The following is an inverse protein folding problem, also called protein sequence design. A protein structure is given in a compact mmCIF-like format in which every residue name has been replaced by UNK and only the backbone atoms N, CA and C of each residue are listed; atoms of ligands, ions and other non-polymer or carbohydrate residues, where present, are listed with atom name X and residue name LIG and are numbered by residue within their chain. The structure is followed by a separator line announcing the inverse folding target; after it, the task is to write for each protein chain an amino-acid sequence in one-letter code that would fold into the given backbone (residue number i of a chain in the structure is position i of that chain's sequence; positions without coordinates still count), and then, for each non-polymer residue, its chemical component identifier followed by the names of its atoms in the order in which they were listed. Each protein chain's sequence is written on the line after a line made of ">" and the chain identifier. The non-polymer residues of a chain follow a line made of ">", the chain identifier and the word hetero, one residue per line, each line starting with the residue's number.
data_IF_998439040453
#
_entry.id   IF_998439040453
#
_cell.length_a   1.000
_cell.length_b   1.000
_cell.length_c   1.000
_cell.angle_alpha   90.00
_cell.angle_beta   90.00
_cell.angle_gamma   90.00
#
_symmetry.space_group_name_H-M   'P 1'
#
loop_
_entity.id
_entity.type
_entity.pdbx_description
1 polymer ?
#
# COMPACT_ATOMS: atom_id res chain seq x y z
N UNK A 1 27.06 -2.37 -27.73
CA UNK A 1 25.69 -2.83 -27.61
C UNK A 1 25.34 -3.63 -26.24
N UNK A 2 26.43 -3.57 -25.25
CA UNK A 2 26.49 -4.36 -24.13
C UNK A 2 26.14 -3.28 -23.00
N UNK A 3 26.22 -2.23 -23.18
CA UNK A 3 25.83 -1.07 -22.36
C UNK A 3 24.80 -0.56 -21.57
N UNK A 4 23.60 -0.49 -22.76
CA UNK A 4 22.33 -0.52 -22.24
C UNK A 4 21.33 -1.94 -21.67
N UNK A 5 22.26 -3.21 -21.53
CA UNK A 5 21.73 -4.05 -20.70
C UNK A 5 21.95 -4.23 -19.39
N UNK A 6 23.22 -3.45 -19.30
CA UNK A 6 23.80 -3.83 -18.06
C UNK A 6 23.41 -1.84 -17.25
N UNK A 7 23.27 -1.20 -17.96
CA UNK A 7 22.19 0.07 -17.01
C UNK A 7 20.92 -0.23 -17.20
N UNK A 8 20.16 -1.07 -18.26
CA UNK A 8 18.66 -1.65 -17.74
C UNK A 8 18.52 -2.38 -16.46
N UNK A 9 19.83 -3.10 -16.24
CA UNK A 9 19.66 -4.36 -15.32
C UNK A 9 20.05 -3.36 -13.72
N UNK A 10 20.84 -2.52 -13.71
CA UNK A 10 21.66 -1.82 -12.44
C UNK A 10 20.71 -0.84 -12.29
N UNK A 11 20.37 -0.01 -13.15
CA UNK A 11 19.45 1.59 -12.94
C UNK A 11 18.10 1.10 -12.39
N UNK A 12 17.44 -0.19 -12.90
CA UNK A 12 16.17 -0.24 -12.35
C UNK A 12 16.11 -1.17 -10.84
N UNK A 13 16.84 -1.97 -10.87
CA UNK A 13 17.34 -2.30 -9.83
C UNK A 13 17.31 -1.38 -8.33
N UNK A 14 18.05 -0.43 -8.55
CA UNK A 14 18.33 1.11 -7.67
C UNK A 14 17.36 2.03 -7.74
N UNK A 15 16.46 1.83 -8.82
CA UNK A 15 15.23 2.64 -8.99
C UNK A 15 13.81 1.90 -8.34
N UNK A 16 14.16 0.54 -8.31
CA UNK A 16 12.54 0.28 -7.52
C UNK A 16 13.00 0.31 -6.47
N UNK A 17 13.58 0.38 -5.48
CA UNK A 17 14.49 0.73 -3.72
C UNK A 17 13.30 2.02 -3.62
N UNK A 18 13.33 3.55 -4.12
CA UNK A 18 12.39 4.02 -3.74
C UNK A 18 11.08 4.12 -4.28
N UNK A 19 10.81 3.48 -4.90
CA UNK A 19 9.35 3.03 -5.89
C UNK A 19 9.06 2.28 -4.96
N UNK A 20 9.28 1.29 -4.66
CA UNK A 20 8.32 0.47 -3.58
C UNK A 20 7.85 0.65 -2.26
N UNK A 21 8.67 1.78 -1.90
CA UNK A 21 8.33 2.83 -0.53
C UNK A 21 7.65 3.52 -0.45
N UNK A 22 7.47 4.60 -2.36
CA UNK A 22 6.90 5.27 -2.75
C UNK A 22 5.63 4.54 -2.56
N UNK A 23 5.03 3.34 -3.06
CA UNK A 23 3.93 2.79 -3.34
C UNK A 23 3.35 2.36 -2.24
N UNK A 24 3.79 2.24 -0.54
CA UNK A 24 3.46 1.92 0.51
C UNK A 24 3.03 3.18 1.44
N UNK A 25 3.90 4.55 1.10
CA UNK A 25 3.01 5.60 1.33
C UNK A 25 2.07 5.85 0.31
N UNK A 26 1.74 5.65 -1.01
CA UNK A 26 0.96 5.99 -1.86
C UNK A 26 -0.41 5.66 -1.30
N UNK A 27 -0.17 4.16 -0.93
CA UNK A 27 -1.50 3.28 -0.21
C UNK A 27 -2.31 4.23 0.70
N UNK A 28 -2.17 4.44 1.58
CA UNK A 28 -1.82 5.45 3.00
C UNK A 28 -2.88 6.65 2.33
N UNK A 29 -2.65 7.15 1.40
CA UNK A 29 -2.72 8.35 0.67
C UNK A 29 -4.14 7.57 -0.26
N UNK A 30 -3.93 6.92 -0.87
CA UNK A 30 -5.24 6.53 -1.69
C UNK A 30 -6.31 5.95 -0.26
N UNK A 31 -5.73 5.03 0.45
CA UNK A 31 -7.08 4.63 1.38
C UNK A 31 -7.82 5.93 2.36
N UNK A 32 -7.17 6.79 2.20
CA UNK A 32 -7.85 8.35 3.10
C UNK A 32 -8.70 8.98 1.78
N UNK A 33 -8.05 8.78 0.36
CA UNK A 33 -8.89 9.48 -0.40
C UNK A 33 -9.85 8.28 -0.99
N UNK A 34 -9.74 7.38 -1.08
CA UNK A 34 -10.69 6.04 -1.38
C UNK A 34 -12.28 6.31 -0.16
N UNK A 35 -12.03 7.25 0.89
CA UNK A 35 -13.07 7.24 1.67
C UNK A 35 -14.14 8.81 1.05
N UNK A 36 -13.30 9.60 0.77
CA UNK A 36 -13.63 10.73 0.09
C UNK A 36 -14.74 10.61 -0.97
N UNK A 37 -14.13 9.81 -1.68
CA UNK A 37 -14.53 9.24 -2.98
C UNK A 37 -16.15 8.64 -2.94
N UNK A 38 -15.99 7.74 -2.08
CA UNK A 38 -17.07 6.69 -1.51
C UNK A 38 -18.26 7.91 -0.60
N UNK A 39 -17.89 8.85 -0.25
CA UNK A 39 -19.00 9.78 0.29
C UNK A 39 -19.25 10.56 -0.71
N UNK A 40 -18.49 11.11 -1.09
CA UNK A 40 -19.11 11.83 -2.41
C UNK A 40 -19.96 11.04 -3.64
N UNK A 41 -19.30 10.04 -4.09
CA UNK A 41 -20.22 9.26 -4.55
C UNK A 41 -21.28 8.42 -4.01
N UNK A 42 -21.43 8.54 -3.19
CA UNK A 42 -22.33 7.52 -2.18
C UNK A 42 -22.29 5.87 -2.60
N UNK A 43 -21.06 5.67 -2.77
CA UNK A 43 -20.70 4.33 -2.99
C UNK A 43 -20.22 3.87 -1.47
N UNK A 44 -21.56 1.83 -1.78
CA UNK A 44 -21.17 1.38 -0.52
C UNK A 44 -19.77 0.43 0.05
N UNK A 45 -18.74 1.60 0.56
CA UNK A 45 -17.34 1.32 0.91
C UNK A 45 -17.18 1.36 2.28
N UNK A 46 -16.60 0.86 3.03
CA UNK A 46 -15.84 0.01 4.56
C UNK A 46 -15.45 1.60 4.63
N UNK A 47 -15.16 2.71 4.34
CA UNK A 47 -14.78 4.28 4.83
C UNK A 47 -15.81 5.10 5.38
N UNK A 48 -16.95 4.95 4.33
CA UNK A 48 -18.24 5.67 3.94
C UNK A 48 -19.08 4.56 5.56
N UNK A 49 -19.28 3.70 5.75
CA UNK A 49 -19.16 2.71 6.60
C UNK A 49 -18.74 3.41 8.16
N UNK A 50 -17.29 3.64 8.25
CA UNK A 50 -16.94 3.58 9.77
C UNK A 50 -17.09 5.14 9.73
N UNK A 51 -17.37 6.12 9.05
CA UNK A 51 -17.67 7.91 9.38
C UNK A 51 -19.11 7.36 9.39
N UNK A 52 -20.07 7.03 9.29
CA UNK A 52 -21.27 6.52 9.44
C UNK A 52 -21.77 6.48 10.89
N UNK A 53 -20.73 5.14 11.25
CA UNK A 53 -20.58 4.61 12.20
C UNK A 53 -20.19 5.52 13.55
N UNK A 54 -19.19 6.95 13.31
CA UNK A 54 -18.35 7.62 14.17
C UNK A 54 -19.97 8.62 14.42
N UNK A 55 -20.31 9.18 13.47
CA UNK A 55 -21.47 9.92 13.82
C UNK A 55 -22.49 9.42 14.89
N UNK A 56 -23.39 8.00 14.24
CA UNK A 56 -23.55 7.02 15.44
C UNK A 56 -23.46 6.59 16.56
N UNK A 57 -22.07 6.94 16.75
CA UNK A 57 -21.54 6.55 18.30
C UNK A 57 -21.19 4.82 18.02
N UNK A 58 -21.31 4.46 17.24
CA UNK A 58 -21.22 2.79 16.94
C UNK A 58 -20.32 1.93 17.14
N UNK A 59 -19.70 2.03 18.63
CA UNK A 59 -17.94 1.97 18.50
C UNK A 59 -17.81 0.58 18.21
N UNK A 60 -18.53 -0.43 18.10
CA UNK A 60 -18.05 -1.56 17.79
C UNK A 60 -18.07 -2.02 16.09
N UNK A 61 -18.42 -0.98 15.36
CA UNK A 61 -18.95 -0.83 13.69
C UNK A 61 -17.73 -0.82 13.45
N UNK A 62 -17.16 1.34 14.33
CA UNK A 62 -15.70 1.68 14.41
C UNK A 62 -14.55 0.78 14.46
N UNK A 63 -14.63 -0.21 15.42
CA UNK A 63 -13.60 -0.96 15.76
C UNK A 63 -13.47 -2.13 14.55
N UNK A 64 -14.12 -2.54 14.31
CA UNK A 64 -14.40 -3.33 12.98
C UNK A 64 -13.75 -3.30 11.93
N UNK A 65 -14.11 -2.09 11.74
CA UNK A 65 -13.69 -1.56 10.16
C UNK A 65 -12.41 -0.77 10.70
N UNK A 66 -11.73 -0.19 11.22
CA UNK A 66 -10.66 -0.10 11.68
C UNK A 66 -10.03 -1.01 11.78
N UNK A 67 -10.41 -2.60 12.09
CA UNK A 67 -9.60 -3.61 12.03
C UNK A 67 -9.11 -4.10 10.84
N UNK A 68 -10.50 -4.07 9.91
CA UNK A 68 -10.20 -4.54 8.67
C UNK A 68 -9.20 -3.76 7.86
N UNK A 69 -9.47 -2.51 8.18
CA UNK A 69 -8.53 -1.29 7.20
C UNK A 69 -7.09 -1.24 7.35
N UNK A 70 -7.05 -1.18 8.75
CA UNK A 70 -5.53 -1.88 9.21
C UNK A 70 -4.90 -3.19 8.88
N UNK A 71 -5.57 -4.19 9.32
CA UNK A 71 -5.10 -5.49 8.70
C UNK A 71 -4.75 -5.45 7.07
N UNK A 72 -5.75 -5.01 6.35
CA UNK A 72 -5.40 -4.39 4.95
C UNK A 72 -4.16 -3.88 4.33
N UNK A 73 -4.21 -3.05 4.93
CA UNK A 73 -2.67 -2.26 5.05
C UNK A 73 -1.48 -2.95 5.60
N UNK A 74 -1.55 -3.61 7.39
CA UNK A 74 -0.65 -4.83 6.86
C UNK A 74 -0.08 -5.98 5.77
N UNK A 75 -1.08 -6.07 4.92
CA UNK A 75 -1.05 -7.28 3.98
C UNK A 75 -0.40 -6.53 2.98
N UNK A 76 -0.78 -5.16 2.43
CA UNK A 76 -0.17 -4.31 1.14
C UNK A 76 1.11 -4.28 1.87
N UNK A 77 1.41 -3.80 2.80
CA UNK A 77 2.85 -3.36 3.11
C UNK A 77 3.82 -4.83 3.27
N UNK A 78 3.40 -5.70 3.95
CA UNK A 78 3.97 -7.06 3.78
C UNK A 78 3.70 -7.82 2.06
N UNK A 79 2.86 -7.38 1.11
CA UNK A 79 3.39 -7.74 0.07
C UNK A 79 3.98 -6.77 -1.11
N UNK A 80 4.52 -5.16 0.07
CA UNK A 80 5.01 -4.21 -0.65
C UNK A 80 6.71 -5.00 -0.10
N UNK A 81 7.01 -5.39 0.83
CA UNK A 81 8.39 -6.25 1.31
C UNK A 81 8.64 -7.70 0.68
N UNK A 82 7.86 -8.35 0.38
CA UNK A 82 8.05 -9.30 -0.37
C UNK A 82 8.40 -9.12 -2.09
N UNK A 83 7.52 -8.40 -2.45
CA UNK A 83 7.85 -7.69 -4.11
C UNK A 83 9.74 -6.95 -3.93
N UNK A 84 9.78 -6.09 -2.71
CA UNK A 84 11.14 -5.92 -2.66
C UNK A 84 12.49 -6.75 -2.81
N UNK A 85 11.82 -8.03 -1.60
CA UNK A 85 12.86 -9.13 -1.55
C UNK A 85 12.62 -9.90 -2.64
N UNK A 86 11.95 -10.27 -3.59
CA UNK A 86 12.08 -10.65 -4.68
C UNK A 86 12.76 -9.34 -5.90
N UNK A 87 12.60 -8.58 -5.74
CA UNK A 87 13.54 -7.38 -6.94
C UNK A 87 14.44 -7.17 -6.15
N UNK A 88 15.07 -7.29 -5.01
CA UNK A 88 16.69 -6.76 -4.41
C UNK A 88 17.58 -8.20 -4.69
N UNK A 89 18.25 -8.34 -5.93
CA UNK A 89 19.16 -9.62 -5.63
C UNK A 89 20.75 -9.26 -4.63
N UNK A 90 20.64 -8.10 -4.23
CA UNK A 90 22.00 -7.64 -3.47
C UNK A 90 21.59 -9.03 -2.31
N UNK A 91 20.52 -9.50 -1.40
CA UNK A 91 20.06 -10.30 -0.62
C UNK A 91 20.84 -11.39 -0.73
N UNK A 92 21.13 -11.72 -2.02
CA UNK A 92 21.72 -13.20 -2.68
C UNK A 92 23.04 -13.43 -2.73
N UNK A 93 23.85 -12.01 -2.29
CA UNK A 93 25.26 -11.96 -2.58
C UNK A 93 25.82 -11.74 -1.75
N UNK A 94 25.89 -12.20 -0.41
CA UNK A 94 26.81 -12.47 0.83
C UNK A 94 27.24 -13.49 0.84
N UNK A 95 27.82 -13.99 0.07
CA UNK A 95 28.68 -14.96 -0.41
C UNK A 95 30.19 -14.95 -1.21
#
# INVERSE_FOLDING_TARGET
>A
MQAWVVIFRHALLNALIPIVTMVGILTGVLLGGAVVVESVFSLPGVGRLIIGAIQRRDFPIIQGGLLITAATFVFVNIAVDILYGWLDPRVRDDR
#
